data_IF_345792254818
#
_entry.id   IF_345792254818
#
_cell.length_a   1.000
_cell.length_b   1.000
_cell.length_c   1.000
_cell.angle_alpha   90.00
_cell.angle_beta   90.00
_cell.angle_gamma   90.00
#
_symmetry.space_group_name_H-M   'P 1'
#
loop_
_entity.id
_entity.type
_entity.pdbx_description
1 polymer ?
#
# COMPACT_ATOMS: atom_id res chain seq x y z
N UNK A 1 20.15 -30.62 -0.58
CA UNK A 1 20.77 -29.46 -1.30
C UNK A 1 20.51 -28.39 -1.60
N UNK A 2 20.73 -27.50 -1.22
CA UNK A 2 20.35 -25.92 -2.26
C UNK A 2 20.79 -25.90 -3.57
N UNK A 3 19.49 -25.54 -4.84
CA UNK A 3 20.26 -25.63 -5.90
C UNK A 3 21.02 -24.51 -6.48
N UNK A 4 22.25 -24.95 -6.94
CA UNK A 4 24.01 -24.45 -7.39
C UNK A 4 23.05 -23.34 -8.17
N UNK A 5 22.96 -21.79 -7.26
CA UNK A 5 22.16 -20.50 -8.10
C UNK A 5 23.53 -20.22 -8.94
N UNK A 6 22.70 -19.68 -10.15
CA UNK A 6 23.71 -19.38 -11.59
C UNK A 6 24.61 -17.72 -10.88
N UNK A 7 25.30 -17.30 -11.75
CA UNK A 7 25.80 -16.19 -11.46
C UNK A 7 24.81 -14.93 -11.52
N UNK A 8 24.39 -14.66 -12.76
CA UNK A 8 22.48 -13.43 -12.78
C UNK A 8 22.18 -14.10 -10.97
N UNK A 9 21.84 -15.13 -10.41
CA UNK A 9 21.09 -15.06 -9.38
C UNK A 9 21.58 -14.44 -7.90
N UNK A 10 23.15 -14.76 -8.41
CA UNK A 10 23.94 -14.14 -6.99
C UNK A 10 24.43 -12.22 -7.01
N UNK A 11 24.08 -12.19 -8.33
CA UNK A 11 24.22 -10.89 -8.62
C UNK A 11 22.70 -9.90 -7.83
N UNK A 12 21.67 -10.67 -8.70
CA UNK A 12 20.33 -10.04 -8.06
C UNK A 12 20.18 -10.21 -6.50
N UNK A 13 20.67 -11.14 -5.95
CA UNK A 13 20.81 -11.72 -4.27
C UNK A 13 21.26 -10.32 -3.51
N UNK A 14 22.89 -9.59 -4.11
CA UNK A 14 23.56 -8.84 -3.73
C UNK A 14 22.81 -7.29 -3.96
N UNK A 15 22.24 -7.53 -5.22
CA UNK A 15 21.41 -6.24 -5.62
C UNK A 15 20.23 -6.02 -3.92
N UNK A 16 19.62 -7.02 -4.34
CA UNK A 16 18.41 -7.19 -3.28
C UNK A 16 19.06 -6.87 -1.47
N UNK A 17 20.18 -7.57 -1.26
CA UNK A 17 20.80 -7.41 0.23
C UNK A 17 21.10 -5.37 0.13
N UNK A 18 22.07 -4.96 -0.80
CA UNK A 18 21.78 -3.37 -1.11
C UNK A 18 20.98 -2.45 -0.90
N UNK A 19 19.36 -3.37 -1.34
CA UNK A 19 18.17 -2.22 -0.86
C UNK A 19 17.50 -2.90 0.21
N UNK A 20 17.86 -3.75 0.83
CA UNK A 20 17.56 -4.18 2.42
C UNK A 20 18.47 -3.92 3.33
N UNK A 21 19.47 -3.04 2.91
CA UNK A 21 20.71 -2.61 4.31
C UNK A 21 20.66 -0.95 4.15
N UNK A 22 19.70 -0.48 2.68
CA UNK A 22 19.30 1.31 2.53
C UNK A 22 20.28 1.72 1.96
N UNK A 23 21.32 1.01 0.88
CA UNK A 23 22.33 1.19 0.35
C UNK A 23 21.64 1.72 -0.88
N UNK A 24 20.59 1.16 -1.64
CA UNK A 24 19.12 1.90 -2.30
C UNK A 24 18.44 2.12 -1.86
N UNK A 25 18.04 3.16 -1.82
CA UNK A 25 16.86 3.78 -1.14
C UNK A 25 15.05 3.29 -2.22
N UNK A 26 14.48 3.01 -1.26
CA UNK A 26 13.06 2.87 -2.41
C UNK A 26 13.13 4.45 -3.45
N UNK A 27 12.32 4.16 -4.26
CA UNK A 27 12.17 5.22 -5.46
C UNK A 27 13.66 5.74 -5.96
N UNK A 28 15.01 5.29 -5.54
CA UNK A 28 16.24 5.59 -6.12
C UNK A 28 16.39 4.96 -7.24
N UNK A 29 16.95 5.61 -7.81
CA UNK A 29 17.40 5.45 -9.49
C UNK A 29 18.82 4.41 -9.14
N UNK A 30 19.07 3.24 -9.47
CA UNK A 30 20.54 2.09 -9.32
C UNK A 30 21.26 2.76 -10.88
N UNK A 31 22.55 2.46 -10.57
CA UNK A 31 24.09 2.91 -11.21
C UNK A 31 23.08 2.16 -12.49
N UNK A 32 23.37 2.62 -13.87
CA UNK A 32 23.42 2.02 -14.97
C UNK A 32 24.16 0.38 -15.07
N UNK A 33 23.79 -0.25 -16.02
CA UNK A 33 23.74 -1.49 -16.16
C UNK A 33 25.69 -2.08 -16.54
N UNK A 34 26.42 -0.72 -16.75
CA UNK A 34 27.42 -0.76 -16.90
C UNK A 34 27.90 -0.62 -15.56
N UNK A 35 28.15 0.79 -14.78
CA UNK A 35 28.43 0.98 -13.80
C UNK A 35 28.56 -0.27 -12.55
N UNK A 36 27.20 -1.01 -12.69
CA UNK A 36 26.83 -2.09 -11.93
C UNK A 36 27.97 -3.27 -12.07
N UNK A 37 28.13 -3.67 -13.47
CA UNK A 37 29.24 -4.45 -14.06
C UNK A 37 30.80 -4.27 -13.57
N UNK A 38 30.85 -3.02 -13.57
CA UNK A 38 32.21 -2.68 -12.99
C UNK A 38 32.57 -2.42 -11.63
N UNK A 39 31.50 -2.04 -10.74
CA UNK A 39 31.57 -1.99 -9.17
C UNK A 39 31.34 -3.90 -9.01
N UNK A 40 30.68 -4.66 -9.49
CA UNK A 40 30.87 -5.98 -9.07
C UNK A 40 31.88 -7.04 -10.04
N UNK A 41 32.00 -6.52 -10.69
CA UNK A 41 33.63 -7.20 -11.25
C UNK A 41 32.46 -8.13 -12.49
N UNK A 42 31.79 -8.08 -13.04
CA UNK A 42 30.91 -9.14 -14.12
C UNK A 42 30.67 -8.25 -15.32
N UNK A 43 30.05 -9.00 -16.25
CA UNK A 43 29.82 -8.88 -17.56
C UNK A 43 28.22 -8.10 -16.95
N UNK A 44 28.53 -7.18 -18.06
CA UNK A 44 26.97 -6.36 -18.26
C UNK A 44 26.02 -7.18 -18.42
N UNK A 45 25.93 -8.16 -19.42
CA UNK A 45 25.11 -9.03 -19.70
C UNK A 45 24.54 -9.88 -18.46
N UNK A 46 25.66 -10.43 -17.38
CA UNK A 46 24.98 -10.71 -16.15
C UNK A 46 24.24 -9.74 -15.01
N UNK A 47 24.78 -8.60 -15.13
CA UNK A 47 23.72 -7.52 -14.34
C UNK A 47 22.64 -7.59 -15.67
N UNK A 48 22.40 -7.54 -16.53
CA UNK A 48 20.97 -7.34 -17.05
C UNK A 48 20.46 -8.39 -17.04
N UNK A 49 20.87 -9.76 -16.96
CA UNK A 49 19.63 -10.64 -16.71
C UNK A 49 19.63 -10.78 -14.72
N UNK A 50 20.54 -10.48 -14.25
CA UNK A 50 19.80 -9.88 -12.33
C UNK A 50 19.11 -9.09 -12.59
N UNK A 51 18.70 -7.49 -13.23
CA UNK A 51 17.98 -6.50 -13.39
C UNK A 51 16.78 -7.03 -13.68
N UNK A 52 16.81 -7.57 -15.27
CA UNK A 52 15.54 -8.36 -15.46
C UNK A 52 14.30 -9.41 -14.40
N UNK A 53 15.51 -10.10 -13.68
CA UNK A 53 15.08 -10.74 -12.85
C UNK A 53 14.25 -10.45 -11.19
N UNK A 54 14.84 -8.83 -11.28
CA UNK A 54 14.92 -8.35 -10.08
C UNK A 54 13.39 -7.67 -10.70
N UNK A 55 13.33 -7.21 -11.64
CA UNK A 55 12.52 -6.39 -12.66
C UNK A 55 10.69 -7.25 -12.22
N UNK A 56 11.39 -9.07 -12.95
CA UNK A 56 9.84 -10.01 -12.76
C UNK A 56 9.92 -10.24 -11.50
N UNK A 57 10.27 -9.88 -10.06
CA UNK A 57 10.50 -9.49 -8.83
C UNK A 57 9.11 -8.69 -8.39
N UNK A 58 9.04 -7.68 -8.81
CA UNK A 58 8.34 -6.29 -8.55
C UNK A 58 9.14 -5.25 -7.98
N UNK A 59 11.03 -6.14 -7.24
CA UNK A 59 12.01 -5.64 -6.43
C UNK A 59 12.40 -3.88 -7.36
N UNK A 60 12.82 -3.99 -8.60
CA UNK A 60 12.72 -2.93 -9.42
C UNK A 60 11.85 -2.40 -10.78
N UNK A 61 11.61 -1.10 -11.15
CA UNK A 61 11.11 -1.21 -12.17
C UNK A 61 12.14 -0.15 -13.58
N UNK A 62 11.58 -0.99 -14.76
CA UNK A 62 12.46 -0.06 -15.53
C UNK A 62 12.00 1.26 -16.30
N UNK A 63 12.38 2.50 -16.17
CA UNK A 63 11.49 3.83 -16.58
C UNK A 63 12.41 3.99 -17.83
N UNK A 64 11.35 4.11 -19.01
CA UNK A 64 11.70 4.13 -20.49
C UNK A 64 12.67 5.06 -20.28
N UNK A 65 13.80 5.30 -20.69
CA UNK A 65 14.48 6.54 -21.04
C UNK A 65 15.15 7.45 -19.73
N UNK A 66 15.22 6.68 -18.08
CA UNK A 66 15.25 7.34 -17.08
C UNK A 66 16.29 6.00 -16.60
N UNK A 67 15.86 5.09 -16.70
CA UNK A 67 16.72 4.02 -16.29
C UNK A 67 16.20 3.12 -15.63
N UNK A 68 16.58 2.56 -14.28
CA UNK A 68 15.73 1.50 -13.47
C UNK A 68 16.26 2.09 -12.17
N UNK A 69 15.20 1.65 -11.39
CA UNK A 69 14.34 2.68 -9.87
C UNK A 69 13.90 1.34 -9.01
N UNK A 70 14.43 1.61 -7.97
CA UNK A 70 13.60 0.76 -7.02
C UNK A 70 12.19 1.03 -6.42
N UNK A 71 11.47 -0.41 -6.58
CA UNK A 71 9.99 -0.06 -6.57
C UNK A 71 9.36 0.50 -4.81
N UNK A 72 8.43 0.96 -5.24
CA UNK A 72 7.86 1.48 -3.71
C UNK A 72 7.57 0.76 -3.05
N UNK A 73 6.97 -0.44 -3.44
CA UNK A 73 7.13 -1.52 -2.33
C UNK A 73 7.75 -3.01 -3.02
N UNK A 74 8.86 -2.99 -2.68
CA UNK A 74 10.01 -3.76 -3.70
C UNK A 74 9.56 -5.55 -2.97
N UNK A 75 9.32 -5.82 -3.85
CA UNK A 75 8.80 -7.54 -4.03
C UNK A 75 7.23 -7.78 -4.17
N UNK A 76 6.43 -6.77 -4.23
CA UNK A 76 4.96 -6.87 -4.26
C UNK A 76 4.58 -6.42 -5.58
N UNK A 77 3.89 -7.40 -6.66
CA UNK A 77 3.55 -7.06 -7.84
C UNK A 77 2.37 -5.84 -7.62
N UNK A 78 1.44 -5.25 -8.41
CA UNK A 78 0.68 -4.34 -8.48
C UNK A 78 -1.17 -5.09 -7.89
N UNK A 79 -0.99 -6.43 -8.59
CA UNK A 79 -2.24 -7.48 -7.60
C UNK A 79 -1.14 -9.08 -7.36
N UNK A 80 -0.89 -8.62 -6.02
CA UNK A 80 -0.12 -9.83 -5.67
C UNK A 80 -0.65 -10.97 -4.84
N UNK A 81 -2.38 -11.28 -4.51
CA UNK A 81 -3.15 -11.54 -4.37
C UNK A 81 -4.65 -12.48 -5.64
N UNK A 82 -4.19 -11.47 -6.99
CA UNK A 82 -4.99 -11.87 -7.94
C UNK A 82 -6.17 -11.30 -7.80
N UNK A 83 -6.48 -10.75 -7.31
CA UNK A 83 -7.95 -9.93 -6.90
C UNK A 83 -8.61 -9.30 -7.90
N UNK A 84 -7.77 -8.78 -9.02
CA UNK A 84 -8.22 -8.31 -10.05
C UNK A 84 -9.30 -9.42 -11.26
N UNK A 85 -8.98 -11.00 -10.67
CA UNK A 85 -9.45 -11.82 -11.30
C UNK A 85 -10.98 -12.36 -10.76
N UNK A 86 -11.07 -11.76 -9.09
CA UNK A 86 -12.39 -12.10 -8.56
C UNK A 86 -13.16 -11.19 -8.76
N UNK A 87 -14.74 -12.10 -8.95
CA UNK A 87 -15.91 -11.30 -8.93
C UNK A 87 -16.04 -10.21 -7.87
N UNK A 88 -16.42 -8.77 -8.52
CA UNK A 88 -16.40 -7.83 -7.28
C UNK A 88 -17.76 -8.15 -5.92
N UNK A 89 -18.57 -8.36 -6.54
CA UNK A 89 -19.55 -8.61 -5.28
C UNK A 89 -18.86 -9.42 -3.88
N UNK A 90 -18.35 -10.52 -4.47
CA UNK A 90 -17.39 -11.76 -4.33
C UNK A 90 -16.60 -10.47 -3.45
N UNK A 91 -15.45 -10.16 -3.93
CA UNK A 91 -14.65 -9.58 -3.76
C UNK A 91 -14.80 -8.78 -1.90
N UNK A 92 -15.81 -7.69 -2.24
CA UNK A 92 -16.41 -6.79 -1.20
C UNK A 92 -17.02 -7.54 -0.18
N UNK A 93 -17.52 -8.58 -0.29
CA UNK A 93 -17.74 -9.45 1.07
C UNK A 93 -16.61 -9.63 1.37
N UNK A 94 -15.97 -10.57 0.77
CA UNK A 94 -15.16 -11.17 1.63
C UNK A 94 -14.19 -10.35 2.29
N UNK A 95 -13.56 -8.75 1.85
CA UNK A 95 -12.80 -8.33 2.09
C UNK A 95 -13.53 -7.29 3.33
N UNK A 96 -14.97 -7.49 3.07
CA UNK A 96 -15.44 -6.95 4.34
C UNK A 96 -15.75 -7.46 5.79
N UNK A 97 -15.78 -8.99 5.46
CA UNK A 97 -15.22 -9.85 6.68
C UNK A 97 -13.91 -9.80 7.11
N UNK A 98 -13.08 -9.86 6.34
CA UNK A 98 -11.66 -9.73 6.43
C UNK A 98 -11.12 -8.62 7.21
N UNK A 99 -11.36 -7.72 7.04
CA UNK A 99 -11.24 -5.73 7.67
C UNK A 99 -12.14 -6.60 9.51
N UNK A 100 -13.47 -7.04 9.16
CA UNK A 100 -14.04 -6.93 10.42
C UNK A 100 -13.37 -8.15 11.45
N UNK A 101 -12.48 -8.69 10.77
CA UNK A 101 -12.02 -9.98 11.61
C UNK A 101 -10.83 -9.34 12.16
N UNK A 102 -9.90 -8.67 11.63
CA UNK A 102 -8.66 -7.86 12.06
C UNK A 102 -8.48 -6.87 12.41
N UNK A 103 -9.46 -5.81 11.98
CA UNK A 103 -9.26 -4.25 12.34
C UNK A 103 -9.44 -3.95 13.42
N UNK A 104 -10.20 -4.57 14.50
CA UNK A 104 -10.26 -4.27 16.12
C UNK A 104 -8.68 -4.45 16.69
N UNK A 105 -8.38 -5.60 16.32
CA UNK A 105 -6.96 -5.89 16.41
C UNK A 105 -6.06 -4.61 16.26
N UNK A 106 -5.68 -4.22 14.90
CA UNK A 106 -5.11 -3.36 14.30
C UNK A 106 -5.41 -1.72 14.79
N UNK A 107 -6.41 -1.53 15.31
CA UNK A 107 -6.88 -0.62 15.93
C UNK A 107 -6.04 -0.28 17.61
N UNK A 108 -6.44 -1.65 18.26
CA UNK A 108 -5.59 -1.63 19.48
C UNK A 108 -4.10 -1.15 19.67
N UNK A 109 -3.65 -1.84 18.66
CA UNK A 109 -1.83 -1.64 18.09
C UNK A 109 -2.13 -0.43 17.91
N UNK A 110 -2.74 0.45 17.12
CA UNK A 110 -2.78 2.10 16.45
C UNK A 110 -2.54 2.63 17.92
N UNK A 111 -3.82 2.57 18.84
CA UNK A 111 -4.17 3.48 20.36
C UNK A 111 -2.91 3.36 21.04
N UNK A 112 -1.77 2.14 21.24
CA UNK A 112 -0.61 2.01 22.01
C UNK A 112 0.38 2.34 21.29
N UNK A 113 0.80 2.28 20.06
CA UNK A 113 1.76 3.04 19.18
C UNK A 113 1.80 4.06 18.45
N UNK A 114 0.87 4.73 17.74
CA UNK A 114 0.30 5.72 16.96
C UNK A 114 1.62 6.82 17.79
N UNK A 115 2.37 7.23 16.07
CA UNK A 115 2.99 8.61 16.30
C UNK A 115 2.31 9.43 16.64
N UNK A 116 2.74 11.10 17.35
CA UNK A 116 2.32 12.47 17.21
C UNK A 116 1.91 12.83 15.57
N UNK A 117 2.89 12.29 14.70
CA UNK A 117 3.04 12.54 13.58
C UNK A 117 2.15 12.21 12.36
N UNK A 118 1.69 10.59 12.90
CA UNK A 118 0.95 10.32 12.77
C UNK A 118 -0.76 10.86 12.77
N UNK A 119 -1.15 10.97 14.41
CA UNK A 119 -2.25 11.20 14.99
C UNK A 119 -2.37 12.67 14.36
N UNK A 120 -1.10 13.65 13.90
CA UNK A 120 -1.88 14.89 13.05
C UNK A 120 -2.40 14.57 11.68
N UNK A 121 -1.64 13.85 11.10
CA UNK A 121 -2.12 13.42 9.50
C UNK A 121 -3.63 13.02 9.42
N UNK A 122 -3.79 11.78 10.40
CA UNK A 122 -5.20 11.28 10.85
C UNK A 122 -6.14 12.16 11.15
N UNK A 123 -5.62 13.30 11.98
CA UNK A 123 -6.98 14.35 12.32
C UNK A 123 -7.23 15.20 10.87
N UNK A 124 -6.19 15.31 9.70
CA UNK A 124 -6.19 15.99 8.49
C UNK A 124 -7.39 15.13 7.26
N UNK A 125 -7.00 14.11 7.18
CA UNK A 125 -7.80 12.82 6.60
C UNK A 125 -9.01 13.00 7.43
N UNK A 126 -9.53 12.25 8.67
CA UNK A 126 -10.87 12.27 9.18
C UNK A 126 -11.49 13.87 8.89
N UNK A 127 -10.81 15.17 8.89
CA UNK A 127 -11.48 16.38 8.88
C UNK A 127 -11.49 16.27 7.29
N UNK A 128 -11.41 16.29 6.51
CA UNK A 128 -11.03 15.87 5.06
C UNK A 128 -12.50 14.90 4.43
N UNK A 129 -12.97 13.78 5.05
CA UNK A 129 -13.68 13.17 4.92
C UNK A 129 -15.17 13.94 5.39
N UNK A 130 -15.26 14.23 6.45
CA UNK A 130 -15.81 14.97 7.38
C UNK A 130 -16.47 16.10 6.35
N UNK A 131 -15.53 16.87 5.22
CA UNK A 131 -16.09 17.74 4.98
C UNK A 131 -16.43 17.36 3.11
N UNK A 132 -16.19 16.06 2.97
CA UNK A 132 -16.84 15.30 1.42
C UNK A 132 -17.80 14.74 1.60
N UNK A 133 -18.29 14.21 2.70
CA UNK A 133 -18.85 13.67 3.16
C UNK A 133 -20.39 14.98 3.50
N UNK A 134 -20.52 15.31 3.98
CA UNK A 134 -21.28 16.63 3.40
C UNK A 134 -21.76 17.19 2.56
N UNK A 135 -20.89 16.82 1.36
CA UNK A 135 -20.95 17.62 -0.30
C UNK A 135 -22.19 16.72 -0.89
N UNK A 136 -22.20 15.44 -0.43
CA UNK A 136 -21.86 13.89 -1.07
C UNK A 136 -23.83 13.60 -0.99
N UNK A 137 -24.86 14.33 -0.16
CA UNK A 137 -25.96 14.30 0.17
C UNK A 137 -27.12 14.76 -1.23
N UNK A 138 -26.36 15.64 -2.28
CA UNK A 138 -27.25 16.31 -3.21
C UNK A 138 -27.43 15.03 -4.53
N UNK A 139 -28.39 14.72 -5.19
CA UNK A 139 -28.37 13.21 -5.91
C UNK A 139 -28.39 14.25 -7.26
N UNK A 140 -27.89 14.26 -8.35
CA UNK A 140 -26.84 13.05 -8.90
C UNK A 140 -25.77 13.44 -8.19
N UNK A 141 -25.00 12.52 -7.52
CA UNK A 141 -23.88 12.53 -6.59
C UNK A 141 -22.47 13.30 -8.00
N UNK A 142 -21.93 14.20 -7.42
CA UNK A 142 -20.79 14.49 -8.23
C UNK A 142 -19.41 13.41 -7.69
N UNK A 143 -19.27 12.41 -8.89
CA UNK A 143 -17.92 11.58 -9.15
C UNK A 143 -16.77 11.85 -8.33
N UNK A 144 -16.23 13.42 -8.66
CA UNK A 144 -15.03 13.70 -8.50
C UNK A 144 -15.18 13.99 -6.64
N UNK A 145 -16.32 13.89 -5.94
CA UNK A 145 -16.57 13.65 -4.54
C UNK A 145 -16.43 12.96 -3.72
N UNK A 146 -17.02 11.76 -4.47
CA UNK A 146 -17.07 10.36 -4.27
C UNK A 146 -15.70 9.96 -4.21
N UNK A 147 -14.77 9.94 -5.45
CA UNK A 147 -13.63 9.49 -5.59
C UNK A 147 -12.39 10.19 -4.66
N UNK A 148 -12.48 11.96 -4.28
CA UNK A 148 -12.03 12.13 -3.07
C UNK A 148 -12.52 11.53 -2.13
N UNK A 149 -13.85 11.19 -1.33
CA UNK A 149 -14.09 10.93 -0.53
C UNK A 149 -13.18 9.30 -0.38
N UNK A 150 -13.60 8.14 -1.31
CA UNK A 150 -12.89 6.79 -1.43
C UNK A 150 -11.71 6.79 -1.04
N UNK A 151 -10.49 8.03 -1.72
CA UNK A 151 -8.91 8.22 -1.74
C UNK A 151 -8.80 8.76 0.00
N UNK A 152 -9.79 9.36 0.73
CA UNK A 152 -9.18 9.81 1.76
C UNK A 152 -9.73 8.35 3.22
N UNK A 153 -10.73 7.62 2.90
CA UNK A 153 -11.04 6.06 3.37
C UNK A 153 -9.84 5.65 3.14
N UNK A 154 -9.40 5.05 1.44
CA UNK A 154 -8.29 4.60 1.59
C UNK A 154 -6.60 4.27 2.61
N UNK A 155 -6.96 6.35 2.36
CA UNK A 155 -5.72 6.59 3.36
C UNK A 155 -5.97 6.56 4.91
N UNK A 156 -7.21 6.78 5.05
CA UNK A 156 -7.54 6.12 7.02
C UNK A 156 -6.56 4.86 7.10
N UNK A 157 -7.01 3.73 6.45
CA UNK A 157 -7.30 2.75 6.72
C UNK A 157 -5.69 2.47 6.67
N UNK A 158 -4.68 3.22 5.38
CA UNK A 158 -3.71 2.57 5.37
C UNK A 158 -2.93 2.94 6.50
N UNK A 159 -3.25 4.31 7.00
CA UNK A 159 -2.20 4.91 8.11
C UNK A 159 -2.56 3.88 9.21
N UNK A 160 -4.22 3.83 9.53
CA UNK A 160 -4.61 2.84 10.74
C UNK A 160 -3.57 2.05 10.39
N UNK A 161 -3.26 0.98 9.56
CA UNK A 161 -2.47 -0.05 9.59
C UNK A 161 -0.89 0.28 10.03
N UNK A 162 -0.54 1.51 9.27
CA UNK A 162 0.68 1.85 9.49
C UNK A 162 1.18 2.29 10.82
N UNK A 163 0.08 2.80 11.72
CA UNK A 163 0.34 2.88 13.21
C UNK A 163 0.49 1.90 14.36
N UNK A 164 0.27 0.79 13.36
CA UNK A 164 0.70 -0.30 14.11
C UNK A 164 2.50 -0.71 14.80
N UNK A 165 2.94 -0.28 13.49
CA UNK A 165 4.77 -0.48 13.66
C UNK A 165 4.82 -1.91 12.97
N UNK A 166 3.81 -2.40 12.64
CA UNK A 166 4.19 -3.78 12.42
C UNK A 166 4.57 -3.78 10.88
N UNK A 167 5.41 -4.12 10.30
CA UNK A 167 5.67 -4.82 8.48
C UNK A 167 5.07 -5.41 7.68
N UNK A 168 4.26 -5.98 8.54
CA UNK A 168 3.14 -7.19 7.89
C UNK A 168 1.75 -6.61 7.90
N UNK A 169 1.60 -5.46 8.48
CA UNK A 169 -0.09 -5.18 8.71
C UNK A 169 0.32 -3.82 7.28
N UNK A 170 1.34 -2.92 7.47
CA UNK A 170 2.53 -2.29 6.45
C UNK A 170 1.75 -2.81 4.81
N UNK A 171 2.47 -3.95 4.97
CA UNK A 171 2.46 -4.28 3.53
C UNK A 171 1.48 -5.18 3.08
N UNK A 172 0.49 -5.59 4.00
CA UNK A 172 -0.96 -5.92 3.95
C UNK A 172 -1.92 -4.55 3.67
N UNK A 173 -1.96 -3.79 4.16
CA UNK A 173 -2.74 -2.27 3.64
C UNK A 173 -2.02 -1.96 2.30
N UNK A 174 -1.17 -2.03 1.92
CA UNK A 174 -0.49 -1.62 0.42
C UNK A 174 -1.19 -2.98 -0.66
N UNK A 175 -1.25 -3.88 -0.37
CA UNK A 175 -1.79 -4.66 -1.11
C UNK A 175 -3.52 -4.77 -1.09
N UNK A 176 -4.33 -4.21 -0.33
CA UNK A 176 -5.53 -4.28 -0.16
C UNK A 176 -6.28 -2.70 -0.42
N UNK A 177 -5.26 -1.84 -0.40
CA UNK A 177 -5.89 -0.27 -0.55
C UNK A 177 -6.44 -0.58 -1.84
N UNK A 178 -5.61 -1.42 -3.25
CA UNK A 178 -6.49 -1.22 -4.52
C UNK A 178 -7.47 -2.12 -4.75
N UNK A 179 -7.27 -3.40 -3.99
CA UNK A 179 -9.07 -3.75 -4.45
C UNK A 179 -10.34 -3.27 -3.75
N UNK A 180 -9.67 -2.19 -2.70
CA UNK A 180 -10.89 -1.08 -1.95
C UNK A 180 -11.12 -0.23 -3.22
N UNK A 181 -9.66 0.56 -3.38
CA UNK A 181 -10.46 1.33 -4.16
C UNK A 181 -10.94 0.85 -5.68
N UNK A 182 -11.09 -0.09 -6.23
CA UNK A 182 -11.75 0.11 -7.55
C UNK A 182 -13.36 -0.49 -7.06
N UNK A 183 -13.70 -1.04 -6.29
CA UNK A 183 -14.68 -1.98 -5.82
C UNK A 183 -15.31 -0.56 -5.04
N UNK A 184 -14.97 0.07 -4.30
CA UNK A 184 -15.99 0.97 -3.34
C UNK A 184 -16.52 2.05 -4.02
N UNK A 185 -16.14 2.60 -5.02
CA UNK A 185 -16.64 3.83 -5.73
C UNK A 185 -17.81 3.26 -6.57
N UNK A 186 -17.77 1.57 -7.26
CA UNK A 186 -18.93 1.34 -7.83
C UNK A 186 -20.12 1.37 -7.26
N UNK A 187 -19.82 0.32 -5.78
CA UNK A 187 -20.95 0.41 -4.62
C UNK A 187 -21.53 1.47 -4.25
N UNK A 188 -20.77 2.75 -3.69
CA UNK A 188 -21.63 3.90 -3.07
C UNK A 188 -22.14 4.54 -4.17
N UNK A 189 -22.15 3.98 -5.42
CA UNK A 189 -23.41 4.62 -6.24
C UNK A 189 -24.40 3.39 -6.65
N UNK A 190 -24.55 2.16 -5.90
CA UNK A 190 -25.69 1.72 -5.77
C UNK A 190 -26.80 1.22 -4.59
N UNK A 191 -25.38 1.79 -3.63
CA UNK A 191 -25.90 1.55 -1.98
C UNK A 191 -27.02 2.63 -1.87
N UNK A 192 -27.70 2.19 -0.26
CA UNK A 192 -28.26 3.42 0.46
C UNK A 192 -27.08 3.62 1.68
N UNK A 193 -25.98 3.41 1.63
CA UNK A 193 -25.17 3.66 2.54
C UNK A 193 -24.90 5.16 2.54
N UNK A 194 -24.77 5.53 4.05
CA UNK A 194 -25.01 6.61 4.69
C UNK A 194 -23.61 7.53 4.45
N UNK A 195 -22.75 7.89 3.84
CA UNK A 195 -21.16 8.22 4.24
C UNK A 195 -20.80 9.22 5.57
N UNK A 196 -22.35 9.76 5.78
CA UNK A 196 -22.38 10.65 7.53
C UNK A 196 -22.04 9.43 8.17
N UNK A 197 -22.67 8.72 8.77
CA UNK A 197 -22.97 7.68 9.54
C UNK A 197 -21.71 6.65 9.20
N UNK A 198 -20.76 6.35 8.15
CA UNK A 198 -19.80 6.08 8.43
C UNK A 198 -18.11 6.48 8.24
N UNK A 199 -18.63 8.09 8.34
CA UNK A 199 -17.56 9.80 8.54
C UNK A 199 -17.37 9.11 10.10
N UNK A 200 -19.00 9.00 10.42
CA UNK A 200 -18.91 9.19 12.05
C UNK A 200 -17.80 8.23 12.98
N UNK A 201 -18.39 6.90 12.30
CA UNK A 201 -17.69 5.30 13.15
C UNK A 201 -15.84 5.61 12.93
N UNK A 202 -15.81 6.69 11.60
CA UNK A 202 -14.44 7.02 11.84
C UNK A 202 -13.52 8.08 12.40
N UNK A 203 -14.31 8.49 12.89
CA UNK A 203 -14.04 9.69 13.54
C UNK A 203 -14.49 9.29 15.21
N UNK A 204 -14.93 8.19 15.59
CA UNK A 204 -15.48 8.02 16.89
C UNK A 204 -13.94 6.64 16.76
N UNK A 205 -13.60 6.54 15.99
CA UNK A 205 -12.56 5.24 16.41
C UNK A 205 -11.18 6.13 16.29
N UNK A 206 -10.98 7.27 15.21
CA UNK A 206 -9.79 7.55 15.52
C UNK A 206 -9.97 8.73 17.23
N UNK A 207 -10.98 8.85 18.06
CA UNK A 207 -11.18 10.00 19.28
C UNK A 207 -10.02 8.63 20.01
N UNK A 208 -10.77 7.23 20.20
CA UNK A 208 -10.00 5.93 20.63
C UNK A 208 -8.67 6.05 20.51
N UNK A 209 -8.56 6.42 19.37
CA UNK A 209 -7.11 5.92 19.33
C UNK A 209 -6.39 7.60 19.93
N UNK A 210 -6.88 8.61 19.60
CA UNK A 210 -5.89 9.77 20.06
C UNK A 210 -6.01 9.39 21.83
N UNK A 211 -7.05 8.65 22.73
CA UNK A 211 -7.52 8.39 24.26
C UNK A 211 -6.63 7.29 24.26
N UNK A 212 -5.81 6.76 23.90
CA UNK A 212 -5.09 5.39 23.88
C UNK A 212 -6.14 4.55 24.50
N UNK A 213 -7.27 4.67 24.06
CA UNK A 213 -8.36 3.17 24.44
C UNK A 213 -7.87 1.87 22.96
N UNK A 214 -7.63 0.95 24.12
CA UNK A 214 -7.30 0.34 23.24
C UNK A 214 -8.01 -1.39 23.46
N UNK A 215 -9.73 -0.55 24.58
CA UNK A 215 -10.72 -1.74 24.15
C UNK A 215 -12.03 -1.22 23.67
#
# INVERSE_FOLDING_TARGET
MLPNKNLSENIADKIKRRIVTGEYKVNEQLPSEQELADSLNVSRTTVREAVKRLVSLHVLEIKRGKGTFVTTLPGLSDDPLGLDFVPEDRLFHDLYEFRLSIEPEICAMAAQNASRSQIAEMRKITKRMEQLASKIDIRPYDETVVDSYTNSEISFHSLLWNMTHNVIFERLSGMLSRAVSVNYTTRLYRSSFDLRDNTKIHIELFDAIIAHDAE
#
